data_IF_458290586773
#
_entry.id   IF_458290586773
#
_cell.length_a   1.000
_cell.length_b   1.000
_cell.length_c   1.000
_cell.angle_alpha   90.00
_cell.angle_beta   90.00
_cell.angle_gamma   90.00
#
_symmetry.space_group_name_H-M   'P 1'
#
loop_
_entity.id
_entity.type
_entity.pdbx_description
1 polymer ?
#
# COMPACT_ATOMS: atom_id res chain seq x y z
N UNK A 1 -7.90 -16.46 10.27
CA UNK A 1 -8.47 -15.65 9.16
C UNK A 1 -9.82 -14.87 8.92
N UNK A 2 -10.45 -15.95 9.72
CA UNK A 2 -11.75 -15.05 10.17
C UNK A 2 -12.24 -14.20 10.40
N UNK A 3 -11.29 -13.73 11.87
CA UNK A 3 -11.03 -12.30 12.70
C UNK A 3 -10.51 -11.24 11.35
N UNK A 4 -9.66 -11.35 11.24
CA UNK A 4 -8.62 -10.36 10.02
C UNK A 4 -9.75 -10.08 9.00
N UNK A 5 -10.74 -11.20 8.34
CA UNK A 5 -12.20 -10.89 7.35
C UNK A 5 -12.79 -10.03 8.10
N UNK A 6 -13.67 -10.36 8.83
CA UNK A 6 -14.36 -9.54 10.17
C UNK A 6 -14.28 -8.08 10.11
N UNK A 7 -12.55 -8.21 10.65
CA UNK A 7 -12.02 -6.75 11.08
C UNK A 7 -12.13 -5.82 10.02
N UNK A 8 -11.43 -6.66 8.73
CA UNK A 8 -11.69 -5.55 7.21
C UNK A 8 -13.16 -5.19 6.95
N UNK A 9 -13.93 -6.19 7.15
CA UNK A 9 -15.33 -5.38 6.68
C UNK A 9 -15.74 -4.63 7.20
N UNK A 10 -15.23 -4.48 8.59
CA UNK A 10 -16.00 -3.58 9.38
C UNK A 10 -15.02 -1.58 9.55
N UNK A 11 -14.07 -2.00 8.35
CA UNK A 11 -13.02 -0.78 8.09
C UNK A 11 -12.06 -0.69 9.30
N UNK A 12 -11.78 -1.75 9.84
CA UNK A 12 -10.63 -1.70 11.20
C UNK A 12 -9.06 -1.70 10.18
N UNK A 13 -8.27 -1.55 10.96
CA UNK A 13 -6.74 -1.56 10.89
C UNK A 13 -6.55 -3.09 11.60
N UNK A 14 -5.63 -3.77 11.15
CA UNK A 14 -5.14 -5.17 11.49
C UNK A 14 -3.56 -4.78 12.02
N UNK A 15 -3.29 -5.14 13.12
CA UNK A 15 -1.79 -5.15 13.45
C UNK A 15 -1.97 -6.81 13.51
N UNK A 16 -0.63 -6.96 12.59
CA UNK A 16 -0.06 -8.37 12.84
C UNK A 16 1.25 -8.81 13.16
N UNK A 17 1.10 -9.64 14.74
CA UNK A 17 2.12 -9.77 15.64
C UNK A 17 2.45 -11.44 15.40
N UNK A 18 4.01 -11.42 15.58
CA UNK A 18 4.52 -12.83 15.61
C UNK A 18 5.81 -13.19 15.51
N UNK A 19 6.33 -14.29 15.41
CA UNK A 19 7.56 -13.92 15.25
C UNK A 19 7.87 -14.14 13.55
N UNK A 20 9.54 -14.19 13.37
CA UNK A 20 9.76 -14.01 11.59
C UNK A 20 9.61 -15.39 11.13
N UNK A 21 8.81 -15.42 9.88
CA UNK A 21 8.70 -17.20 8.83
C UNK A 21 7.32 -17.66 9.59
N UNK A 22 6.54 -16.43 10.82
CA UNK A 22 5.01 -16.79 11.06
C UNK A 22 4.01 -17.03 9.96
N UNK A 23 4.59 -16.59 8.55
CA UNK A 23 3.36 -16.01 7.64
C UNK A 23 2.68 -14.98 7.34
N UNK A 24 3.07 -13.94 7.98
CA UNK A 24 2.48 -12.81 8.15
C UNK A 24 2.00 -12.04 6.67
N UNK A 25 3.19 -12.20 6.10
CA UNK A 25 2.74 -11.26 4.56
C UNK A 25 1.96 -11.83 3.95
N UNK A 26 2.37 -13.21 4.08
CA UNK A 26 1.66 -14.29 3.23
C UNK A 26 -0.24 -14.31 3.94
N UNK A 27 -0.31 -14.22 4.70
CA UNK A 27 -1.76 -13.77 5.57
C UNK A 27 -2.41 -12.45 4.77
N UNK A 28 -1.16 -10.95 4.81
CA UNK A 28 -1.76 -10.42 4.13
C UNK A 28 -2.09 -10.10 2.61
N UNK A 29 -1.53 -10.63 1.89
CA UNK A 29 -1.50 -10.92 0.56
C UNK A 29 -2.75 -12.41 -0.10
N UNK A 30 -2.95 -13.02 1.28
CA UNK A 30 -4.22 -13.86 1.08
C UNK A 30 -5.07 -13.34 1.20
N UNK A 31 -5.18 -11.79 2.03
CA UNK A 31 -6.53 -11.50 2.55
C UNK A 31 -7.17 -10.55 1.25
N UNK A 32 -5.66 -9.90 0.49
CA UNK A 32 -5.88 -9.17 -0.76
C UNK A 32 -6.52 -9.83 -1.72
N UNK A 33 -6.29 -11.40 -1.79
CA UNK A 33 -6.30 -12.05 -3.17
C UNK A 33 -8.05 -12.55 -2.42
N UNK A 34 -8.50 -12.84 -1.51
CA UNK A 34 -9.71 -13.34 -1.03
C UNK A 34 -10.65 -11.84 -1.07
N UNK A 35 -10.17 -10.85 -0.92
CA UNK A 35 -11.33 -9.80 -1.04
C UNK A 35 -11.57 -9.15 -2.55
N UNK A 36 -10.35 -9.09 -3.17
CA UNK A 36 -9.96 -9.29 -4.72
C UNK A 36 -9.76 -7.34 -4.98
N UNK A 37 -9.42 -7.15 -3.66
CA UNK A 37 -8.53 -5.87 -3.48
C UNK A 37 -7.13 -6.10 -3.38
N UNK A 38 -6.76 -5.18 -4.63
CA UNK A 38 -4.94 -5.06 -4.56
C UNK A 38 -4.28 -4.56 -3.07
N UNK A 39 -3.42 -5.42 -3.11
CA UNK A 39 -2.48 -4.30 -2.10
C UNK A 39 -1.40 -3.70 -2.57
N UNK A 40 -0.76 -2.45 -1.66
CA UNK A 40 0.31 -1.78 -1.81
C UNK A 40 1.30 -2.04 -0.51
N UNK A 41 2.15 -2.50 -1.07
CA UNK A 41 3.44 -2.08 0.28
C UNK A 41 4.17 -1.08 0.18
N UNK A 42 4.68 -0.54 1.61
CA UNK A 42 5.59 0.02 1.99
C UNK A 42 6.43 -0.57 2.88
N UNK A 43 8.05 -0.36 2.93
CA UNK A 43 8.82 -1.65 3.78
C UNK A 43 9.32 0.04 4.41
N UNK A 44 9.01 0.01 5.74
CA UNK A 44 9.58 1.30 6.82
C UNK A 44 11.12 0.80 7.04
N UNK A 45 11.69 0.95 5.77
CA UNK A 45 13.48 0.67 5.99
C UNK A 45 13.86 2.57 6.80
N UNK A 46 15.27 1.99 7.19
CA UNK A 46 15.87 3.67 7.40
C UNK A 46 15.74 4.86 6.22
N UNK A 47 15.75 3.84 4.80
CA UNK A 47 15.96 5.02 3.82
C UNK A 47 14.57 5.70 3.26
N UNK A 48 13.43 5.24 4.13
CA UNK A 48 12.22 5.64 3.38
C UNK A 48 12.05 6.86 3.83
N UNK A 49 11.75 7.60 2.43
CA UNK A 49 11.06 9.02 2.88
C UNK A 49 9.92 9.06 2.24
N UNK A 50 9.39 10.67 2.60
CA UNK A 50 7.71 10.97 2.05
C UNK A 50 7.32 10.77 0.65
N UNK A 51 8.65 10.99 -0.28
CA UNK A 51 8.25 10.77 -1.47
C UNK A 51 8.03 9.51 -1.84
N UNK A 52 8.53 8.40 -1.60
CA UNK A 52 8.53 7.02 -1.47
C UNK A 52 7.10 6.58 -0.95
N UNK A 53 7.03 7.32 0.21
CA UNK A 53 5.27 6.73 0.29
C UNK A 53 4.33 7.39 -0.31
N UNK A 54 4.14 9.13 -0.35
CA UNK A 54 2.63 9.53 -0.73
C UNK A 54 3.22 9.81 -2.04
N UNK A 55 4.39 9.77 -2.78
CA UNK A 55 4.74 10.65 -3.95
C UNK A 55 4.98 11.45 -4.53
N UNK A 56 5.59 12.16 -5.31
CA UNK A 56 6.88 13.15 -6.37
C UNK A 56 6.30 13.80 -6.92
N UNK A 57 6.68 15.33 -7.79
CA UNK A 57 6.70 16.00 -8.68
C UNK A 57 7.67 15.15 -9.16
N UNK A 58 7.50 15.37 -11.01
CA UNK A 58 8.56 14.99 -12.25
C UNK A 58 7.74 15.74 -13.51
N UNK A 59 8.75 15.68 -14.04
CA UNK A 59 8.70 16.71 -15.25
C UNK A 59 8.28 15.41 -16.38
N UNK A 60 7.55 15.82 -17.15
CA UNK A 60 6.69 14.98 -18.35
C UNK A 60 7.13 16.00 -19.39
N UNK A 61 7.52 15.21 -20.56
CA UNK A 61 7.84 15.61 -21.83
C UNK A 61 6.30 15.04 -22.85
N UNK A 62 6.02 16.52 -23.45
CA UNK A 62 4.41 15.92 -23.69
C UNK A 62 4.72 16.68 -25.76
N UNK A 63 3.97 16.68 -26.40
CA UNK A 63 3.98 17.13 -28.11
C UNK A 63 4.35 18.82 -27.81
N UNK A 64 3.28 19.29 -26.41
CA UNK A 64 3.17 20.63 -26.52
C UNK A 64 4.31 21.29 -25.65
N UNK A 65 5.49 20.65 -25.31
CA UNK A 65 6.55 21.02 -23.82
C UNK A 65 6.34 20.05 -22.88
N UNK A 66 7.10 20.70 -21.94
CA UNK A 66 7.61 20.20 -20.61
C UNK A 66 6.05 20.25 -19.72
N UNK A 67 5.45 19.66 -19.14
CA UNK A 67 5.13 20.17 -17.67
C UNK A 67 5.20 18.90 -16.55
N UNK A 68 4.78 19.66 -15.31
CA UNK A 68 5.15 19.11 -13.75
C UNK A 68 3.81 17.99 -13.74
N UNK A 69 4.18 16.54 -13.57
CA UNK A 69 3.40 15.84 -12.79
C UNK A 69 3.57 15.52 -11.80
N UNK A 70 2.60 15.13 -10.57
CA UNK A 70 2.54 14.55 -9.48
C UNK A 70 2.62 13.09 -9.42
N UNK A 71 3.24 12.39 -9.54
CA UNK A 71 3.30 10.43 -9.84
C UNK A 71 2.85 9.94 -8.06
N UNK A 72 1.62 8.99 -7.83
CA UNK A 72 1.69 9.10 -6.53
C UNK A 72 2.35 7.70 -6.16
N UNK A 73 2.22 8.08 -4.85
CA UNK A 73 3.61 7.11 -4.04
C UNK A 73 2.17 5.80 -3.70
N UNK A 74 2.65 4.60 -2.97
CA UNK A 74 1.64 3.36 -2.60
C UNK A 74 0.90 4.19 -1.58
N UNK A 75 1.18 4.89 -0.91
CA UNK A 75 0.34 5.43 -0.22
C UNK A 75 -1.12 5.91 -0.59
N UNK A 76 -0.66 6.99 -1.55
CA UNK A 76 -1.59 7.97 -2.12
C UNK A 76 -2.82 6.98 -3.05
N UNK A 77 -1.61 6.08 -3.68
CA UNK A 77 -2.16 4.99 -4.36
C UNK A 77 -3.50 4.08 -3.87
N UNK A 78 -3.23 3.87 -2.73
CA UNK A 78 -3.76 2.71 -1.57
C UNK A 78 -5.45 3.69 -1.57
N UNK A 79 -5.04 4.85 -1.13
CA UNK A 79 -6.41 5.78 -0.58
C UNK A 79 -7.53 6.17 -1.86
N UNK A 80 -6.60 6.44 -2.76
CA UNK A 80 -7.42 6.95 -3.75
C UNK A 80 -8.34 5.98 -4.88
N UNK A 81 -7.91 4.92 -5.16
CA UNK A 81 -8.50 3.46 -5.32
C UNK A 81 -9.34 2.03 -4.25
N UNK A 82 -9.13 3.02 -2.98
CA UNK A 82 -9.74 2.07 -1.85
C UNK A 82 -8.97 0.41 -1.63
N UNK A 83 -7.93 0.40 -2.38
CA UNK A 83 -6.97 -0.66 -1.87
C UNK A 83 -6.41 -0.81 -0.69
N UNK A 84 -6.26 -2.62 -0.62
CA UNK A 84 -5.21 -2.52 1.24
C UNK A 84 -3.86 -1.87 0.81
N UNK A 85 -3.67 -1.25 1.95
CA UNK A 85 -2.11 -1.13 2.10
C UNK A 85 -1.18 -1.60 3.25
N UNK A 86 -0.57 -2.81 3.20
CA UNK A 86 0.90 -3.44 4.10
C UNK A 86 1.94 -2.52 4.34
N UNK A 87 1.93 -2.21 5.88
CA UNK A 87 3.56 -1.70 5.82
C UNK A 87 3.94 -2.58 6.91
N UNK A 88 5.32 -3.11 6.35
CA UNK A 88 6.44 -3.79 6.90
C UNK A 88 7.27 -2.80 7.46
#
# INVERSE_FOLDING_TARGET
LEDAITALLLGKNILLKGPTGSGKTVLAETLSKLLYQPMHSINCSIDLDLEGIVGYNTITSTPNGSEVIFIDGPLMKAMKNGHMLYID
#
